data_IF_254416587430
#
_entry.id   IF_254416587430
#
_cell.length_a   1.000
_cell.length_b   1.000
_cell.length_c   1.000
_cell.angle_alpha   90.00
_cell.angle_beta   90.00
_cell.angle_gamma   90.00
#
_symmetry.space_group_name_H-M   'P 1'
#
loop_
_entity.id
_entity.type
_entity.pdbx_description
1 polymer ?
#
# COMPACT_ATOMS: atom_id res chain seq x y z
N UNK A 1 -29.61 12.12 -21.78
CA UNK A 1 -28.03 12.01 -23.56
C UNK A 1 -27.36 13.65 -23.53
N UNK A 2 -26.66 13.55 -22.37
CA UNK A 2 -26.16 15.19 -22.58
C UNK A 2 -24.83 14.93 -21.54
N UNK A 3 -24.18 13.83 -21.25
CA UNK A 3 -22.99 13.59 -20.43
C UNK A 3 -21.85 12.81 -21.00
N UNK A 4 -22.23 12.40 -22.58
CA UNK A 4 -20.95 11.16 -22.72
C UNK A 4 -19.80 12.66 -23.51
N UNK A 5 -20.20 13.21 -24.03
CA UNK A 5 -19.22 14.30 -24.73
C UNK A 5 -18.38 15.04 -24.53
N UNK A 6 -18.65 15.72 -23.04
CA UNK A 6 -17.91 15.98 -22.04
C UNK A 6 -16.52 15.62 -22.15
N UNK A 7 -16.11 14.67 -22.11
CA UNK A 7 -14.72 13.42 -21.43
C UNK A 7 -14.09 13.46 -23.01
N UNK A 8 -14.62 13.48 -24.28
CA UNK A 8 -13.43 13.09 -25.49
C UNK A 8 -12.35 15.25 -25.27
N UNK A 9 -13.31 16.44 -24.57
CA UNK A 9 -11.96 16.99 -25.23
C UNK A 9 -11.37 18.08 -23.52
N UNK A 10 -11.64 16.98 -22.56
CA UNK A 10 -10.69 16.61 -21.73
C UNK A 10 -9.15 15.84 -21.82
N UNK A 11 -9.22 14.93 -23.04
CA UNK A 11 -8.23 14.44 -22.96
C UNK A 11 -6.98 14.79 -23.88
N UNK A 12 -7.15 15.46 -24.74
CA UNK A 12 -6.18 16.29 -25.23
C UNK A 12 -5.01 17.02 -24.21
N UNK A 13 -6.01 17.56 -23.07
CA UNK A 13 -5.14 18.58 -22.45
C UNK A 13 -4.39 17.60 -21.03
N UNK A 14 -4.63 16.27 -21.20
CA UNK A 14 -3.76 15.42 -19.91
C UNK A 14 -2.65 15.03 -20.60
N UNK A 15 -2.61 14.95 -22.04
CA UNK A 15 -0.93 14.47 -22.47
C UNK A 15 -0.33 15.73 -22.38
N UNK A 16 -0.59 16.66 -22.74
CA UNK A 16 0.40 17.80 -22.73
C UNK A 16 0.73 18.12 -21.45
N UNK A 17 -0.04 17.74 -20.25
CA UNK A 17 0.32 17.76 -18.81
C UNK A 17 1.68 16.93 -18.80
N UNK A 18 1.35 15.94 -18.54
CA UNK A 18 2.55 14.54 -18.27
C UNK A 18 3.67 15.22 -18.63
N UNK A 19 3.95 15.72 -20.25
CA UNK A 19 5.66 16.50 -20.89
C UNK A 19 5.72 17.69 -20.13
N UNK A 20 4.99 18.17 -19.38
CA UNK A 20 5.08 19.87 -18.54
C UNK A 20 5.52 19.94 -17.33
N UNK A 21 4.92 18.59 -16.72
CA UNK A 21 5.67 18.58 -15.12
C UNK A 21 6.58 18.27 -14.40
N UNK A 22 7.63 17.65 -15.64
CA UNK A 22 9.33 17.31 -15.55
C UNK A 22 9.82 19.22 -15.34
N UNK A 23 9.31 20.15 -15.41
CA UNK A 23 10.19 21.45 -15.33
C UNK A 23 9.54 22.60 -14.18
N UNK A 24 8.59 21.84 -13.03
CA UNK A 24 8.29 23.06 -12.07
C UNK A 24 8.12 22.40 -11.22
N UNK A 25 8.58 21.87 -10.59
CA UNK A 25 9.00 21.38 -9.01
C UNK A 25 9.63 21.25 -8.34
N UNK A 26 10.01 22.28 -7.65
CA UNK A 26 11.68 21.87 -7.08
C UNK A 26 11.03 20.91 -5.86
N UNK A 27 11.14 19.76 -6.16
CA UNK A 27 11.57 18.27 -5.39
C UNK A 27 12.95 18.29 -5.18
N UNK A 28 13.69 18.15 -3.65
CA UNK A 28 14.72 18.13 -3.62
C UNK A 28 14.48 16.83 -2.93
N UNK A 29 15.47 16.13 -4.27
CA UNK A 29 15.59 14.41 -3.92
C UNK A 29 16.20 14.86 -2.43
N UNK A 30 15.70 14.52 -1.37
CA UNK A 30 16.59 14.20 -0.44
C UNK A 30 17.27 12.53 -0.93
N UNK A 31 18.51 12.68 -0.88
CA UNK A 31 19.81 11.41 -0.96
C UNK A 31 18.94 10.24 0.04
N UNK A 32 18.61 8.89 -0.78
CA UNK A 32 18.25 7.87 -0.06
C UNK A 32 18.97 7.62 0.79
N UNK A 33 18.45 7.18 2.32
CA UNK A 33 19.47 6.93 3.35
C UNK A 33 19.38 5.35 2.60
N UNK A 34 20.80 5.30 2.77
CA UNK A 34 21.21 3.68 2.52
C UNK A 34 21.35 2.27 3.61
N UNK A 35 20.51 3.14 5.04
CA UNK A 35 19.96 2.07 6.02
C UNK A 35 18.65 1.83 5.84
N UNK A 36 17.71 2.93 5.00
CA UNK A 36 16.32 2.76 5.07
C UNK A 36 15.85 2.86 3.58
N UNK A 37 15.97 2.30 2.61
CA UNK A 37 15.34 3.20 1.08
C UNK A 37 14.03 3.28 1.58
N UNK A 38 13.38 4.46 0.45
CA UNK A 38 12.55 5.07 0.99
C UNK A 38 11.55 4.19 -0.74
N UNK A 39 10.13 3.09 -0.37
CA UNK A 39 10.02 2.89 -1.62
C UNK A 39 9.16 4.28 -2.76
N UNK A 40 9.33 4.16 -3.77
CA UNK A 40 9.10 5.02 -4.96
C UNK A 40 7.33 4.65 -5.11
N UNK A 41 6.58 5.61 -5.19
CA UNK A 41 4.82 5.80 -5.08
C UNK A 41 4.67 5.85 -6.88
N UNK A 42 4.75 5.00 -7.44
CA UNK A 42 4.20 5.79 -8.91
C UNK A 42 2.79 6.30 -8.97
N UNK A 43 1.79 5.88 -8.17
CA UNK A 43 0.88 6.27 -7.91
C UNK A 43 0.58 7.84 -7.38
N UNK A 44 0.39 9.04 -8.35
CA UNK A 44 -0.05 10.17 -7.67
C UNK A 44 -0.54 10.30 -6.80
N UNK A 45 -0.40 10.95 -5.35
CA UNK A 45 -1.37 11.09 -4.79
C UNK A 45 -2.88 11.71 -4.69
N UNK A 46 -2.85 12.73 -5.68
CA UNK A 46 -4.14 13.22 -6.36
C UNK A 46 -5.44 12.13 -6.79
N UNK A 47 -4.58 10.81 -7.58
CA UNK A 47 -5.27 10.06 -7.60
C UNK A 47 -5.91 9.10 -7.00
N UNK A 48 -5.15 8.52 -6.03
CA UNK A 48 -5.40 8.54 -4.20
C UNK A 48 -6.58 8.66 -3.58
N UNK A 49 -6.35 10.28 -3.44
CA UNK A 49 -7.59 11.34 -3.02
C UNK A 49 -8.56 11.45 -3.71
N UNK A 50 -8.74 11.00 -4.85
CA UNK A 50 -9.91 11.12 -5.46
C UNK A 50 -10.72 9.75 -5.75
N UNK A 51 -9.77 8.75 -4.85
CA UNK A 51 -10.65 7.19 -5.05
C UNK A 51 -11.13 7.18 -3.64
N UNK A 52 -12.40 6.35 -4.09
CA UNK A 52 -13.17 5.78 -2.85
C UNK A 52 -12.41 4.33 -2.94
N UNK A 53 -11.50 3.51 -3.05
CA UNK A 53 -11.54 2.13 -3.29
C UNK A 53 -10.72 2.06 -1.31
N UNK A 54 -9.56 2.77 -1.77
CA UNK A 54 -8.62 2.63 0.40
C UNK A 54 -9.06 2.95 1.10
N UNK A 55 -8.85 2.39 2.40
CA UNK A 55 -8.97 2.92 3.63
C UNK A 55 -10.81 3.03 4.41
N UNK A 56 -11.73 2.30 3.32
CA UNK A 56 -12.99 1.90 3.72
C UNK A 56 -12.96 0.62 3.32
N UNK A 57 -14.22 -0.32 4.08
CA UNK A 57 -14.22 -1.49 4.41
C UNK A 57 -15.50 -1.76 4.33
N UNK A 58 -15.58 -3.37 4.41
CA UNK A 58 -16.85 -3.74 4.35
C UNK A 58 -17.08 -3.84 5.93
N UNK A 59 -16.36 -4.26 6.51
CA UNK A 59 -16.29 -5.15 8.31
C UNK A 59 -15.24 -4.62 8.74
N UNK A 60 -15.91 -4.47 10.22
CA UNK A 60 -14.67 -3.54 11.40
C UNK A 60 -13.57 -4.58 11.71
N UNK A 61 -13.54 -6.16 11.40
CA UNK A 61 -12.44 -6.48 12.02
C UNK A 61 -11.62 -7.39 10.11
N UNK A 62 -12.08 -6.26 9.42
CA UNK A 62 -11.63 -6.44 7.54
C UNK A 62 -10.12 -7.14 7.90
N UNK A 63 -9.57 -8.03 7.19
CA UNK A 63 -8.14 -8.38 7.00
C UNK A 63 -7.43 -7.45 6.55
N UNK A 64 -7.79 -6.97 5.67
CA UNK A 64 -7.28 -6.00 4.99
C UNK A 64 -7.30 -4.23 5.80
N UNK A 65 -7.36 -4.72 6.79
CA UNK A 65 -7.46 -3.06 7.55
C UNK A 65 -5.55 -3.15 7.65
N UNK A 66 -5.19 -2.22 7.45
CA UNK A 66 -3.62 -1.54 7.59
C UNK A 66 -2.62 -1.97 8.91
N UNK A 67 -1.60 -3.12 8.36
CA UNK A 67 -0.78 -3.25 9.62
C UNK A 67 0.07 -2.37 10.08
N UNK A 68 0.49 -2.15 11.14
CA UNK A 68 1.64 -1.32 11.48
C UNK A 68 2.97 -2.38 12.34
N UNK A 69 4.19 -2.46 11.93
CA UNK A 69 5.37 -2.56 12.77
C UNK A 69 5.25 -2.05 14.28
N UNK A 70 5.50 -2.16 15.55
CA UNK A 70 6.10 -1.75 16.42
C UNK A 70 6.96 -0.19 16.35
N UNK A 71 7.77 -0.23 15.09
CA UNK A 71 8.25 1.32 14.90
C UNK A 71 7.38 1.81 14.36
N UNK A 72 6.85 1.69 13.23
CA UNK A 72 5.75 2.85 12.82
C UNK A 72 4.32 3.09 13.67
N UNK A 73 3.63 2.22 14.30
CA UNK A 73 3.16 2.19 15.62
C UNK A 73 3.77 3.39 16.72
N UNK A 74 4.93 3.05 17.22
CA UNK A 74 5.75 3.82 17.87
C UNK A 74 5.76 5.52 17.26
N UNK A 75 6.35 5.84 15.81
CA UNK A 75 6.10 6.79 15.65
C UNK A 75 4.64 7.68 15.15
N UNK A 76 3.42 7.22 15.38
CA UNK A 76 2.19 7.61 15.13
C UNK A 76 2.14 7.71 16.54
N UNK A 77 2.29 7.38 17.33
CA UNK A 77 1.79 7.42 19.43
C UNK A 77 2.89 8.73 19.74
N UNK A 78 3.56 8.98 19.03
CA UNK A 78 4.60 10.02 19.84
C UNK A 78 3.71 11.31 18.85
N UNK A 79 3.21 11.27 17.86
CA UNK A 79 2.51 12.30 16.92
C UNK A 79 1.20 12.53 17.52
N UNK A 80 0.93 11.85 18.53
CA UNK A 80 -0.30 11.94 19.31
C UNK A 80 -2.06 11.08 19.40
N UNK A 81 -1.01 10.09 18.44
CA UNK A 81 -2.25 8.82 18.25
C UNK A 81 -2.70 8.09 19.32
N UNK A 82 -3.41 7.97 19.59
CA UNK A 82 -4.14 6.94 20.56
C UNK A 82 -3.43 5.47 20.71
N UNK A 83 -2.49 5.09 21.20
CA UNK A 83 -2.52 3.64 21.15
C UNK A 83 -3.57 2.42 21.42
N UNK A 84 -4.83 2.89 21.87
CA UNK A 84 -6.00 1.94 21.81
C UNK A 84 -6.15 1.65 20.80
N UNK A 85 -5.62 2.31 19.06
CA UNK A 85 -6.39 1.88 18.17
C UNK A 85 -5.56 0.97 17.50
N UNK A 86 -4.73 0.11 18.07
CA UNK A 86 -3.74 -0.84 17.63
C UNK A 86 -4.11 -2.21 18.15
N UNK A 87 -4.37 -3.06 17.46
CA UNK A 87 -4.96 -4.62 17.94
C UNK A 87 -3.00 -5.61 17.33
N UNK A 88 -2.88 -6.19 18.57
CA UNK A 88 -1.89 -6.84 18.41
C UNK A 88 -1.90 -7.88 17.87
N UNK A 89 -0.99 -8.24 16.80
CA UNK A 89 -0.93 -9.66 15.74
C UNK A 89 -0.15 -10.82 16.48
N UNK A 90 -0.55 -12.10 15.73
CA UNK A 90 -0.31 -13.11 16.30
C UNK A 90 1.41 -13.10 16.29
N UNK A 91 2.70 -12.68 15.55
CA UNK A 91 3.67 -12.37 15.28
C UNK A 91 4.27 -11.43 16.19
N UNK A 92 3.61 -11.15 17.60
CA UNK A 92 4.28 -9.69 18.70
C UNK A 92 4.58 -9.06 18.48
N UNK A 93 5.15 -9.03 17.03
CA UNK A 93 5.64 -7.91 16.83
C UNK A 93 5.22 -6.55 15.80
N UNK A 94 3.84 -7.27 15.39
CA UNK A 94 2.79 -6.55 14.50
C UNK A 94 1.62 -5.67 15.12
N UNK A 95 0.81 -4.67 14.80
CA UNK A 95 -0.38 -4.81 15.32
C UNK A 95 -1.10 -3.72 13.99
N UNK A 96 -2.45 -4.17 13.97
CA UNK A 96 -3.49 -3.77 12.91
C UNK A 96 -4.44 -3.14 13.38
N UNK A 97 -4.53 -1.80 12.68
CA UNK A 97 -5.57 -0.91 13.27
C UNK A 97 -6.91 -1.72 13.19
N UNK A 98 -7.47 -0.38 13.82
CA UNK A 98 -8.96 -1.06 14.46
C UNK A 98 -9.90 -0.14 13.49
N UNK A 99 -10.65 -0.24 13.51
CA UNK A 99 -11.24 0.37 12.40
C UNK A 99 -12.84 1.14 13.05
N UNK A 100 -12.82 2.39 12.16
CA UNK A 100 -14.22 3.07 13.16
C UNK A 100 -14.98 3.15 12.03
N UNK A 101 -16.23 2.77 12.85
CA UNK A 101 -17.79 2.66 11.93
C UNK A 101 -17.90 4.11 11.33
N UNK A 102 -18.37 4.41 10.13
CA UNK A 102 -19.16 5.28 9.31
C UNK A 102 -20.29 4.94 8.02
N UNK A 103 -21.47 5.69 8.36
CA UNK A 103 -22.64 5.01 7.87
C UNK A 103 -22.77 3.99 7.69
N UNK A 104 -22.46 3.53 6.37
CA UNK A 104 -23.03 1.81 6.09
C UNK A 104 -21.84 0.91 6.26
N UNK A 105 -20.20 1.31 6.50
CA UNK A 105 -19.07 0.59 6.07
C UNK A 105 -18.29 1.02 7.30
N UNK A 106 -17.29 0.65 7.23
CA UNK A 106 -15.91 1.47 8.36
C UNK A 106 -14.29 1.77 7.35
N UNK A 107 -14.14 3.06 8.49
CA UNK A 107 -12.58 3.27 7.81
C UNK A 107 -12.08 3.18 8.68
N UNK A 108 -10.79 4.01 7.95
CA UNK A 108 -9.54 3.70 8.84
C UNK A 108 -9.89 5.09 9.63
N UNK A 109 -9.04 4.74 10.99
CA UNK A 109 -9.17 6.32 11.76
C UNK A 109 -8.55 7.48 11.46
N UNK A 110 -7.38 7.33 10.73
CA UNK A 110 -6.82 8.44 9.63
C UNK A 110 -7.02 8.63 8.49
N UNK A 111 -8.02 7.92 8.35
CA UNK A 111 -9.11 8.91 6.85
C UNK A 111 -9.82 9.59 6.95
N UNK A 112 -9.73 10.82 6.92
CA UNK A 112 -10.54 11.98 6.90
C UNK A 112 -11.83 11.60 5.73
N UNK A 113 -12.97 11.76 5.71
CA UNK A 113 -13.64 11.74 4.54
C UNK A 113 -14.22 13.06 3.99
N UNK A 114 -14.16 14.07 4.67
CA UNK A 114 -14.26 15.32 4.06
C UNK A 114 -13.64 15.38 3.10
N UNK A 115 -12.20 15.56 3.06
CA UNK A 115 -11.54 15.74 2.70
C UNK A 115 -11.03 14.51 1.75
N UNK A 116 -11.08 13.21 1.80
CA UNK A 116 -10.37 12.36 1.00
C UNK A 116 -9.34 11.78 1.50
N UNK A 117 -8.36 12.74 2.70
CA UNK A 117 -7.41 12.10 3.04
C UNK A 117 -6.69 11.54 4.08
N UNK A 118 -5.59 11.04 4.22
CA UNK A 118 -4.96 10.77 5.44
C UNK A 118 -3.96 11.51 6.51
N UNK A 119 -4.62 11.58 7.07
CA UNK A 119 -3.60 12.50 8.42
C UNK A 119 -2.69 12.04 8.92
N UNK A 120 -2.46 10.63 8.89
CA UNK A 120 -0.60 10.76 8.39
C UNK A 120 0.07 10.38 7.36
N UNK A 121 -0.20 10.40 6.25
CA UNK A 121 0.08 10.83 4.64
C UNK A 121 1.28 10.30 4.51
N UNK A 122 2.46 11.14 4.94
CA UNK A 122 3.88 11.19 5.38
C UNK A 122 4.55 10.35 6.21
N UNK A 123 3.99 9.77 6.83
CA UNK A 123 4.59 8.63 7.47
C UNK A 123 3.69 6.99 7.96
N UNK A 124 2.98 6.58 6.77
CA UNK A 124 1.92 5.92 6.78
C UNK A 124 3.25 4.37 6.61
N UNK A 125 2.18 3.24 7.39
CA UNK A 125 3.05 1.95 7.52
C UNK A 125 3.67 1.69 6.19
N UNK A 126 4.25 0.70 5.74
CA UNK A 126 4.89 -0.30 5.02
C UNK A 126 3.66 -0.73 4.05
N UNK A 127 2.45 -1.66 4.62
CA UNK A 127 1.86 -1.93 4.13
C UNK A 127 0.82 -0.75 3.30
N UNK A 128 0.79 -0.12 3.87
CA UNK A 128 -0.19 1.64 3.43
C UNK A 128 1.04 1.98 1.75
N UNK A 129 2.39 2.05 2.36
CA UNK A 129 3.07 2.21 0.74
C UNK A 129 2.88 1.31 0.37
N UNK A 130 2.72 0.09 0.18
CA UNK A 130 2.76 -1.00 -1.07
C UNK A 130 2.11 -1.10 -1.53
N UNK A 131 0.81 -0.53 -1.22
CA UNK A 131 -0.60 -0.49 -1.79
C UNK A 131 -0.31 0.48 -3.26
N UNK A 132 -0.28 -0.34 -4.14
CA UNK A 132 -1.66 -1.39 -4.75
C UNK A 132 -1.18 -2.97 -4.94
N UNK A 133 0.46 -2.88 -3.88
CA UNK A 133 1.22 -4.04 -4.39
C UNK A 133 0.66 -4.83 -2.85
N UNK A 134 0.08 -6.09 -2.71
CA UNK A 134 -0.21 -6.78 -1.55
C UNK A 134 0.46 -8.03 -1.67
N UNK A 135 1.48 -8.14 -0.04
CA UNK A 135 2.27 -9.31 0.37
C UNK A 135 1.08 -10.29 0.71
N UNK A 136 0.88 -11.69 0.31
CA UNK A 136 0.04 -12.29 0.34
C UNK A 136 0.88 -13.79 0.38
N UNK A 137 0.12 -14.66 0.98
CA UNK A 137 0.39 -16.12 0.97
C UNK A 137 0.13 -17.03 -0.56
N UNK A 138 0.39 -17.37 -1.60
CA UNK A 138 -0.39 -18.21 -2.39
C UNK A 138 -1.61 -18.62 -2.05
N UNK A 139 -2.77 -19.38 -3.08
CA UNK A 139 -3.60 -20.10 -2.77
C UNK A 139 -3.57 -21.45 -2.19
N UNK A 140 -2.84 -21.96 -2.13
CA UNK A 140 -2.27 -23.22 -1.58
C UNK A 140 -1.74 -23.10 -0.22
N UNK A 141 -1.36 -22.03 -0.26
CA UNK A 141 -0.16 -21.13 0.99
C UNK A 141 0.87 -21.83 1.23
N UNK A 142 1.46 -22.01 0.47
CA UNK A 142 2.48 -23.04 0.64
C UNK A 142 4.05 -21.78 -0.07
N UNK A 143 3.25 -20.41 -0.51
CA UNK A 143 4.62 -19.86 -1.17
C UNK A 143 4.07 -18.43 -0.60
N UNK A 144 5.06 -17.36 -0.36
CA UNK A 144 5.07 -15.85 -0.24
C UNK A 144 5.14 -14.91 -1.54
N UNK A 145 4.11 -14.63 -1.95
CA UNK A 145 4.03 -14.30 -2.88
C UNK A 145 3.72 -12.11 -3.12
N UNK A 146 4.05 -11.58 -4.02
CA UNK A 146 3.76 -10.47 -4.19
C UNK A 146 2.87 -10.19 -5.50
N UNK A 147 1.86 -9.33 -5.28
CA UNK A 147 1.19 -9.14 -6.27
C UNK A 147 0.55 -7.87 -6.72
N UNK A 148 -0.40 -7.69 -7.48
CA UNK A 148 -0.97 -6.03 -7.83
C UNK A 148 -2.57 -6.66 -7.88
N UNK A 149 -3.21 -5.46 -6.78
CA UNK A 149 -4.39 -5.76 -6.56
C UNK A 149 -5.27 -4.96 -7.58
N UNK A 150 -6.28 -5.71 -8.28
CA UNK A 150 -7.12 -4.87 -9.36
C UNK A 150 -7.91 -4.57 -8.69
N UNK A 151 -8.69 -4.03 -7.59
CA UNK A 151 -9.40 -3.11 -7.21
C UNK A 151 -8.99 -1.66 -7.00
N UNK A 152 -7.57 -1.41 -7.17
CA UNK A 152 -7.16 -0.75 -7.49
C UNK A 152 -6.89 0.12 -9.08
N UNK A 153 -7.98 1.28 -9.09
CA UNK A 153 -8.38 1.26 -10.27
C UNK A 153 -6.70 2.20 -11.66
N UNK A 154 -5.92 2.64 -10.90
CA UNK A 154 -5.06 2.82 -11.47
C UNK A 154 -4.03 2.08 -11.56
N UNK A 155 -3.72 0.41 -10.83
CA UNK A 155 -2.91 -0.55 -11.03
C UNK A 155 -3.67 -1.32 -11.91
N UNK A 156 -5.10 -1.66 -12.33
CA UNK A 156 -5.46 -2.11 -13.07
C UNK A 156 -5.42 -1.70 -14.53
N UNK A 157 -5.82 -0.11 -14.36
CA UNK A 157 -5.75 0.39 -15.65
C UNK A 157 -4.05 0.32 -16.04
N UNK A 158 -3.24 0.93 -15.60
CA UNK A 158 -1.68 1.04 -16.24
C UNK A 158 -1.13 -0.18 -15.95
N UNK A 159 -1.22 -0.78 -15.77
CA UNK A 159 -0.81 -2.63 -15.54
C UNK A 159 0.21 -2.81 -16.13
N UNK A 160 0.03 -2.85 -17.22
CA UNK A 160 0.27 -3.68 -18.65
C UNK A 160 1.02 -2.53 -19.26
N UNK A 161 1.22 -1.29 -18.94
CA UNK A 161 2.28 0.07 -19.63
C UNK A 161 3.79 -0.60 -18.84
N UNK A 162 5.11 -0.12 -19.71
CA UNK A 162 6.20 -0.41 -19.46
C UNK A 162 6.84 0.48 -18.03
N UNK A 163 6.13 1.41 -18.14
CA UNK A 163 6.25 2.08 -16.95
C UNK A 163 5.85 1.91 -15.45
N UNK A 164 4.70 1.26 -15.51
CA UNK A 164 3.75 0.53 -14.21
C UNK A 164 4.84 -0.95 -13.97
N UNK A 165 5.18 -1.71 -15.53
CA UNK A 165 6.00 -2.67 -15.16
C UNK A 165 7.21 -2.77 -15.41
N UNK A 166 8.13 -1.66 -15.24
CA UNK A 166 9.76 -1.00 -14.29
C UNK A 166 9.06 -0.76 -13.16
N UNK A 167 7.87 -0.27 -12.31
CA UNK A 167 7.64 -0.23 -10.95
C UNK A 167 7.72 -1.42 -10.02
N UNK A 168 7.23 -2.38 -11.27
CA UNK A 168 6.71 -3.73 -10.19
C UNK A 168 8.38 -4.18 -9.95
N UNK A 169 9.03 -4.27 -10.77
CA UNK A 169 10.44 -4.48 -10.54
C UNK A 169 11.02 -3.36 -10.00
N UNK A 170 11.04 -2.78 -9.46
CA UNK A 170 11.47 -1.54 -8.78
C UNK A 170 10.72 -1.96 -6.89
N UNK A 171 9.59 -2.42 -6.91
CA UNK A 171 8.93 -2.86 -6.03
C UNK A 171 9.89 -4.43 -5.16
N UNK A 172 9.97 -5.31 -6.36
CA UNK A 172 10.43 -6.71 -6.25
C UNK A 172 12.03 -6.85 -5.56
N UNK A 173 12.76 -5.57 -6.17
CA UNK A 173 13.95 -5.00 -5.52
C UNK A 173 14.32 -4.86 -4.27
N UNK A 174 12.91 -3.53 -4.21
CA UNK A 174 13.23 -3.06 -2.79
C UNK A 174 12.34 -4.31 -1.65
N UNK A 175 11.34 -4.82 -1.71
CA UNK A 175 11.01 -6.03 -1.28
C UNK A 175 12.10 -7.13 -0.32
N UNK A 176 12.78 -7.54 -1.57
CA UNK A 176 14.13 -8.83 -1.73
C UNK A 176 15.19 -8.39 -1.58
N UNK A 177 15.24 -6.58 -1.12
CA UNK A 177 16.49 -6.32 -0.20
C UNK A 177 16.10 -6.76 1.25
N UNK A 178 17.54 -6.76 1.52
CA UNK A 178 17.99 -7.62 2.98
C UNK A 178 17.28 -6.82 4.35
N UNK A 179 17.48 -5.67 4.20
CA UNK A 179 16.36 -4.66 5.44
C UNK A 179 15.08 -5.08 4.85
N UNK A 180 14.46 -4.94 4.12
CA UNK A 180 13.10 -5.15 4.04
C UNK A 180 12.72 -6.35 4.35
N UNK A 181 13.19 -7.52 3.55
CA UNK A 181 12.83 -8.69 3.95
C UNK A 181 13.27 -9.13 5.64
N UNK A 182 14.30 -8.39 5.78
CA UNK A 182 14.30 -8.79 7.64
C UNK A 182 12.99 -7.95 8.21
N UNK A 183 13.05 -7.04 7.66
CA UNK A 183 11.54 -6.42 8.41
C UNK A 183 10.30 -7.15 8.44
N UNK A 184 10.18 -8.10 7.07
CA UNK A 184 9.23 -8.97 6.80
C UNK A 184 8.63 -10.04 7.30
N UNK A 185 9.89 -10.64 7.78
CA UNK A 185 9.99 -11.96 8.88
C UNK A 185 9.90 -11.73 10.01
N UNK A 186 10.27 -10.45 10.93
CA UNK A 186 10.25 -10.19 12.13
C UNK A 186 8.70 -9.58 12.31
N UNK A 187 8.35 -9.24 10.81
CA UNK A 187 6.64 -8.98 11.01
C UNK A 187 5.82 -9.36 9.96
N UNK A 188 5.46 -10.83 10.46
CA UNK A 188 4.84 -11.81 9.27
C UNK A 188 3.71 -12.11 9.25
N UNK A 189 2.96 -10.83 10.06
CA UNK A 189 1.52 -11.13 10.04
C UNK A 189 1.05 -9.63 9.00
N UNK A 190 2.38 -8.80 8.30
CA UNK A 190 1.74 -8.16 7.29
C UNK A 190 1.61 -9.25 6.02
N UNK A 191 2.60 -10.81 6.12
CA UNK A 191 2.00 -11.46 4.69
C UNK A 191 0.18 -11.31 5.23
N UNK A 192 -0.61 -11.21 4.13
CA UNK A 192 -1.80 -11.53 4.14
C UNK A 192 -2.48 -12.90 3.51
N UNK A 193 -3.23 -13.40 3.46
CA UNK A 193 -4.27 -14.58 3.01
C UNK A 193 -4.64 -14.08 1.58
N UNK A 194 -4.43 -15.11 0.52
CA UNK A 194 -4.63 -15.27 -0.78
C UNK A 194 -5.76 -14.48 -0.77
N UNK A 195 -6.18 -13.42 -1.99
CA UNK A 195 -6.62 -12.74 -2.46
C UNK A 195 -7.20 -12.72 -4.00
N UNK A 196 -8.21 -13.05 -4.25
CA UNK A 196 -8.54 -13.34 -6.01
C UNK A 196 -8.56 -12.45 -6.68
N UNK A 197 -8.66 -10.87 -6.28
CA UNK A 197 -8.25 -9.87 -6.70
C UNK A 197 -6.98 -9.22 -7.39
N UNK A 198 -6.09 -9.94 -6.34
CA UNK A 198 -4.92 -9.47 -7.04
C UNK A 198 -3.80 -10.35 -7.68
N UNK A 199 -3.53 -10.20 -8.73
CA UNK A 199 -2.64 -10.64 -9.74
C UNK A 199 -1.23 -10.81 -9.70
N UNK A 200 -0.97 -12.00 -8.82
CA UNK A 200 0.08 -12.64 -8.69
C UNK A 200 1.48 -11.64 -9.76
N UNK A 201 2.78 -11.39 -9.33
CA UNK A 201 3.68 -11.24 -10.47
C UNK A 201 4.77 -11.48 -10.17
N UNK A 202 4.99 -12.23 -8.98
CA UNK A 202 6.56 -12.33 -8.62
C UNK A 202 6.32 -13.22 -6.90
N UNK A 203 7.34 -14.39 -6.52
CA UNK A 203 7.69 -15.90 -5.92
C UNK A 203 8.73 -15.02 -5.43
N UNK A 204 7.78 -15.17 -3.74
CA UNK A 204 9.08 -14.08 -3.10
C UNK A 204 9.74 -15.36 -2.27
N UNK A 205 11.34 -15.68 -2.66
CA UNK A 205 11.58 -16.81 -2.18
C UNK A 205 12.21 -17.20 -0.70
N UNK A 206 12.74 -16.10 -0.67
CA UNK A 206 13.79 -16.03 0.99
C UNK A 206 12.42 -15.83 1.82
N UNK A 207 11.18 -15.02 1.86
CA UNK A 207 10.25 -15.05 2.57
C UNK A 207 9.52 -16.38 3.04
N UNK A 208 9.14 -17.09 1.64
CA UNK A 208 8.68 -18.52 1.47
C UNK A 208 9.50 -18.87 2.43
N UNK A 209 10.94 -19.40 2.31
CA UNK A 209 11.45 -20.42 3.01
C UNK A 209 11.74 -19.89 4.40
N UNK A 210 11.61 -18.44 5.04
CA UNK A 210 11.47 -18.08 6.13
C UNK A 210 9.94 -18.44 7.12
N UNK A 211 9.65 -18.28 6.22
CA UNK A 211 7.91 -18.35 6.70
C UNK A 211 7.36 -19.98 6.70
N UNK A 212 7.92 -21.02 6.21
CA UNK A 212 7.94 -22.35 5.84
C UNK A 212 8.41 -22.90 7.52
N UNK A 213 9.20 -22.36 7.76
CA UNK A 213 9.58 -22.79 9.05
C UNK A 213 8.79 -22.55 10.25
N UNK A 214 8.50 -23.33 11.23
CA UNK A 214 7.88 -23.55 12.13
C UNK A 214 8.35 -21.97 13.36
N UNK A 215 7.07 -21.38 13.28
CA UNK A 215 7.15 -20.02 14.07
C UNK A 215 6.90 -20.60 15.42
N UNK A 216 8.00 -20.82 16.39
CA UNK A 216 7.83 -21.77 17.73
C UNK A 216 8.04 -20.35 18.60
#
# INVERSE_FOLDING_TARGET
>A
MMRLERLWHHNRAVESSILKLNTFIGYTMETPNPAHPTLYQIIPSAVCFSCDVCCRFLEADSRLAPIFTETEKARVVTDGVDPGLFRPQADGASAQIQLKHHDDFYICPFFNPETSHCTIYPIRPLDCQLYPFALMFSENGNEVVLGVDTLCPFGEKYFETEAFQRHIRDVIDYVESEAVTAQLIANWSLIGNYQETVIIVHTLAQLTDATSAPHT
#
